data_IF_729627465590
#
_entry.id   IF_729627465590
#
_cell.length_a   1.000
_cell.length_b   1.000
_cell.length_c   1.000
_cell.angle_alpha   90.00
_cell.angle_beta   90.00
_cell.angle_gamma   90.00
#
_symmetry.space_group_name_H-M   'P 1'
#
loop_
_entity.id
_entity.type
_entity.pdbx_description
1 polymer ?
#
# COMPACT_ATOMS: atom_id res chain seq x y z
N UNK A 1 -8.67 5.70 10.50
CA UNK A 1 -9.27 5.13 9.59
C UNK A 1 -9.18 3.80 8.73
N UNK A 2 -9.49 3.19 8.38
CA UNK A 2 -9.36 2.22 7.46
C UNK A 2 -8.60 2.75 5.85
N UNK A 3 -7.89 2.17 5.02
CA UNK A 3 -7.77 2.49 4.04
C UNK A 3 -9.04 1.44 3.11
N UNK A 4 -9.47 2.20 2.01
CA UNK A 4 -10.74 1.58 1.61
C UNK A 4 -10.86 2.27 0.22
N UNK A 5 -10.76 0.97 -1.05
CA UNK A 5 -11.35 1.57 -2.61
C UNK A 5 -12.77 2.77 -2.14
N UNK A 6 -14.11 1.97 -1.16
CA UNK A 6 -15.13 2.46 -1.70
C UNK A 6 -14.94 4.13 -1.21
N UNK A 7 -14.28 4.43 -0.28
CA UNK A 7 -13.91 5.34 0.32
C UNK A 7 -12.95 6.61 -0.15
N UNK A 8 -12.78 6.00 -1.24
CA UNK A 8 -11.88 7.09 -2.13
C UNK A 8 -10.23 7.51 -1.52
N UNK A 9 -9.90 6.91 -0.44
CA UNK A 9 -8.88 7.35 0.41
C UNK A 9 -7.81 6.00 0.01
N UNK A 10 -7.62 5.59 -0.97
CA UNK A 10 -7.19 4.33 -1.04
C UNK A 10 -5.50 4.76 -2.33
N UNK A 11 -4.37 4.20 -2.17
CA UNK A 11 -3.28 4.40 -2.77
C UNK A 11 -3.33 3.08 -4.00
N UNK A 12 -4.02 2.65 -5.23
CA UNK A 12 -3.76 1.73 -5.75
C UNK A 12 -2.26 1.00 -6.29
N UNK A 13 -2.15 -0.16 -6.25
CA UNK A 13 -1.09 -0.93 -6.63
C UNK A 13 -0.61 -1.01 -7.94
N UNK A 14 -1.90 -0.24 -8.77
CA UNK A 14 -2.11 0.08 -10.59
C UNK A 14 -1.88 2.02 -10.77
N UNK A 15 -2.01 2.18 -9.28
CA UNK A 15 -1.40 3.79 -10.01
C UNK A 15 -0.69 4.31 -10.89
N UNK A 16 -0.94 4.79 -11.53
CA UNK A 16 0.32 5.61 -12.53
C UNK A 16 1.07 6.65 -11.18
N UNK A 17 2.53 7.09 -11.78
CA UNK A 17 3.18 7.56 -10.81
C UNK A 17 2.32 8.77 -10.62
N UNK A 18 1.63 9.54 -11.63
CA UNK A 18 0.78 10.76 -11.65
C UNK A 18 -0.43 10.61 -10.08
N UNK A 19 -1.16 9.55 -10.50
CA UNK A 19 -1.87 9.47 -9.30
C UNK A 19 -1.44 9.19 -7.76
N UNK A 20 -0.26 8.49 -7.96
CA UNK A 20 0.55 8.53 -6.70
C UNK A 20 0.97 9.66 -6.08
N UNK A 21 1.43 10.89 -6.45
CA UNK A 21 1.40 12.02 -6.65
C UNK A 21 0.43 12.70 -6.07
N UNK A 22 -0.39 13.00 -6.56
CA UNK A 22 -1.93 13.40 -6.58
C UNK A 22 -2.55 13.01 -5.03
N UNK A 23 -2.41 11.63 -5.12
CA UNK A 23 -3.37 11.17 -3.89
C UNK A 23 -2.40 11.37 -2.50
N UNK A 24 -1.10 11.24 -2.67
CA UNK A 24 -0.17 11.68 -1.38
C UNK A 24 -0.32 12.82 -1.23
N UNK A 25 -0.20 13.77 -2.48
CA UNK A 25 -0.52 15.29 -2.09
C UNK A 25 -1.66 15.56 -1.15
N UNK A 26 -2.50 14.82 -1.14
CA UNK A 26 -4.28 14.86 -0.68
C UNK A 26 -3.46 13.92 1.02
N UNK A 27 -3.07 13.63 1.52
CA UNK A 27 -3.26 12.80 2.71
C UNK A 27 -2.80 14.00 3.85
N UNK A 28 -4.03 13.74 4.94
CA UNK A 28 -3.73 14.23 5.96
C UNK A 28 -2.94 14.04 6.95
N UNK A 29 -2.33 14.83 7.16
CA UNK A 29 -1.01 15.20 7.91
C UNK A 29 -1.17 15.43 9.50
N UNK A 30 -0.54 15.92 10.11
CA UNK A 30 -0.72 16.71 11.53
C UNK A 30 -1.59 17.90 11.36
N UNK A 31 -2.63 17.60 11.99
CA UNK A 31 -3.87 18.59 11.86
C UNK A 31 -3.53 20.07 12.57
N UNK A 32 -2.45 20.17 13.39
CA UNK A 32 -1.92 20.82 14.35
C UNK A 32 -1.02 21.79 13.79
N UNK A 33 -0.32 21.02 12.94
CA UNK A 33 0.70 21.93 12.57
C UNK A 33 -0.15 22.80 11.52
N UNK A 34 -0.37 24.04 11.55
CA UNK A 34 -0.78 25.34 10.74
C UNK A 34 0.26 25.86 9.66
N UNK A 35 1.18 25.46 9.91
CA UNK A 35 2.12 26.63 9.21
C UNK A 35 3.33 26.34 9.18
N UNK A 36 4.36 26.27 8.11
CA UNK A 36 5.66 24.90 7.91
C UNK A 36 6.25 25.46 8.98
N UNK A 37 6.56 26.91 9.55
CA UNK A 37 7.78 27.14 10.82
C UNK A 37 6.84 26.20 12.08
N UNK A 38 5.82 25.79 12.26
CA UNK A 38 5.31 24.90 13.23
C UNK A 38 5.76 23.49 13.42
N UNK A 39 6.25 23.07 14.21
CA UNK A 39 7.01 21.66 14.97
C UNK A 39 5.54 20.76 14.45
N UNK A 40 6.25 19.77 13.68
CA UNK A 40 4.67 18.51 13.64
C UNK A 40 5.47 17.55 14.16
N UNK A 41 4.12 16.82 14.73
CA UNK A 41 4.10 15.54 15.23
C UNK A 41 3.96 14.77 14.00
N UNK A 42 5.50 13.62 13.79
CA UNK A 42 5.11 12.34 13.26
C UNK A 42 4.49 11.53 13.54
N UNK A 43 3.94 11.47 15.00
CA UNK A 43 3.55 9.66 15.53
C UNK A 43 1.81 10.38 15.12
N UNK A 44 1.20 11.13 14.86
CA UNK A 44 -0.47 11.27 14.53
C UNK A 44 -0.32 11.53 12.89
N UNK A 45 1.00 11.71 12.38
CA UNK A 45 0.87 11.98 10.59
C UNK A 45 0.75 10.75 9.83
N UNK A 46 -0.04 10.37 8.79
CA UNK A 46 -0.46 9.64 7.95
C UNK A 46 0.50 9.25 6.86
N UNK A 47 1.20 10.34 6.60
CA UNK A 47 2.41 10.45 5.96
C UNK A 47 3.76 9.83 6.03
N UNK A 48 3.49 9.62 7.54
CA UNK A 48 5.05 9.56 7.84
C UNK A 48 5.16 8.13 8.87
N UNK A 49 3.02 7.54 8.60
CA UNK A 49 3.37 5.82 8.94
C UNK A 49 3.65 4.86 7.27
N UNK A 50 3.47 5.73 6.25
CA UNK A 50 3.80 4.98 4.77
C UNK A 50 5.27 5.45 4.54
N UNK A 51 6.20 6.83 5.04
CA UNK A 51 7.42 6.65 5.36
C UNK A 51 8.20 5.14 6.19
N UNK A 52 7.71 4.75 7.48
CA UNK A 52 8.24 3.89 8.04
C UNK A 52 8.06 2.28 7.01
N UNK A 53 7.33 2.29 6.29
CA UNK A 53 6.87 1.09 5.37
C UNK A 53 7.79 1.30 4.10
N UNK A 54 7.92 2.77 3.25
CA UNK A 54 8.33 2.54 2.08
C UNK A 54 10.00 3.06 2.22
N UNK A 55 10.22 3.86 2.83
CA UNK A 55 11.44 4.67 2.86
C UNK A 55 12.71 4.11 3.72
N UNK A 56 13.76 4.74 3.83
CA UNK A 56 14.94 3.74 4.29
C UNK A 56 15.18 4.49 5.61
N UNK A 57 15.52 3.82 6.90
CA UNK A 57 15.21 3.96 8.03
C UNK A 57 16.35 4.82 8.30
N UNK A 58 17.80 5.73 7.41
CA UNK A 58 17.95 6.63 7.66
C UNK A 58 16.73 7.98 7.13
N UNK A 59 16.16 7.64 6.37
CA UNK A 59 15.29 8.51 4.96
C UNK A 59 13.79 8.83 7.05
N UNK A 60 13.67 7.84 7.18
CA UNK A 60 12.97 7.79 8.30
C UNK A 60 12.95 8.87 9.31
N UNK A 61 14.36 8.24 10.17
CA UNK A 61 14.96 8.92 10.99
C UNK A 61 15.33 10.62 10.86
N UNK A 62 15.79 10.66 9.77
CA UNK A 62 15.54 12.27 9.42
C UNK A 62 14.40 13.34 9.18
N UNK A 63 13.54 12.91 8.83
CA UNK A 63 12.20 13.13 9.03
C UNK A 63 11.70 13.43 10.01
N UNK A 64 11.44 12.13 10.99
CA UNK A 64 11.42 12.35 12.20
C UNK A 64 11.76 13.82 12.85
N UNK A 65 13.08 13.78 12.81
CA UNK A 65 14.06 14.63 13.28
C UNK A 65 13.27 15.98 12.75
N UNK A 66 13.51 16.54 11.50
CA UNK A 66 13.36 17.30 10.84
C UNK A 66 11.65 17.98 10.85
N UNK A 67 11.09 16.86 10.70
CA UNK A 67 9.66 17.41 11.01
C UNK A 67 9.29 18.34 12.40
N UNK A 68 9.53 17.38 13.61
CA UNK A 68 9.84 18.02 14.60
C UNK A 68 10.33 19.72 15.29
N UNK A 69 11.41 19.81 14.54
CA UNK A 69 11.97 20.64 14.45
C UNK A 69 11.61 21.96 13.66
N UNK A 70 10.50 21.54 12.68
CA UNK A 70 10.28 22.55 11.43
C UNK A 70 10.80 22.40 10.57
N UNK A 71 11.86 21.94 9.98
CA UNK A 71 13.00 21.58 9.37
C UNK A 71 12.49 21.52 7.55
N UNK A 72 11.67 20.32 7.98
CA UNK A 72 10.94 19.91 6.54
C UNK A 72 9.46 21.04 6.00
N UNK A 73 9.10 20.92 5.30
CA UNK A 73 7.69 21.19 5.32
C UNK A 73 6.62 20.50 4.82
N UNK A 74 5.27 20.03 4.91
CA UNK A 74 4.84 19.13 4.80
C UNK A 74 4.75 18.96 3.38
N UNK A 75 4.58 19.67 1.93
CA UNK A 75 4.70 19.47 0.83
C UNK A 75 5.70 18.69 0.59
N UNK A 76 7.17 18.95 1.18
CA UNK A 76 8.32 18.49 0.56
C UNK A 76 8.52 16.75 0.96
N UNK A 77 7.82 16.75 2.78
CA UNK A 77 7.93 15.33 2.99
C UNK A 77 7.06 14.71 2.28
N UNK A 78 5.85 14.52 1.76
CA UNK A 78 4.49 14.55 0.99
C UNK A 78 5.99 13.82 -0.34
N UNK A 79 6.42 14.78 -1.03
CA UNK A 79 6.91 14.51 -2.12
C UNK A 79 8.18 13.55 -2.25
N UNK A 80 8.78 13.72 -0.72
CA UNK A 80 9.93 12.68 -0.85
C UNK A 80 9.19 11.26 -0.42
N UNK A 81 8.01 10.96 -0.16
CA UNK A 81 7.19 9.79 0.17
C UNK A 81 6.65 9.10 -1.34
N UNK A 82 6.24 9.92 -1.94
CA UNK A 82 5.94 9.61 -2.91
C UNK A 82 6.88 9.19 -3.65
N UNK A 83 8.05 9.32 -4.03
CA UNK A 83 8.98 8.82 -4.50
C UNK A 83 9.51 7.52 -3.95
N UNK A 84 9.74 7.26 -2.82
CA UNK A 84 10.05 6.07 -2.03
C UNK A 84 8.70 5.15 -1.94
N UNK A 85 7.56 5.32 -2.61
CA UNK A 85 6.72 4.78 -2.41
C UNK A 85 6.46 4.19 -4.10
N UNK A 86 6.73 5.12 -4.90
CA UNK A 86 7.01 4.71 -6.33
C UNK A 86 7.93 3.37 -6.72
N UNK A 87 9.16 4.06 -6.18
CA UNK A 87 10.07 2.37 -6.24
C UNK A 87 10.06 1.73 -5.67
N UNK A 88 8.84 1.76 -4.41
CA UNK A 88 8.68 0.43 -3.57
C UNK A 88 7.40 -0.49 -4.64
N UNK A 89 6.77 0.04 -5.20
CA UNK A 89 5.48 -0.64 -6.40
C UNK A 89 6.12 -0.65 -7.54
N UNK A 90 7.27 -0.25 -7.83
CA UNK A 90 7.63 -0.24 -8.84
C UNK A 90 7.69 -2.33 -9.23
N UNK A 91 8.70 -2.62 -8.56
CA UNK A 91 8.73 -3.91 -8.42
C UNK A 91 7.34 -4.86 -8.85
N UNK A 92 6.28 -4.53 -8.20
CA UNK A 92 5.02 -5.12 -8.59
C UNK A 92 4.02 -4.53 -10.17
N UNK A 93 4.39 -3.36 -10.25
CA UNK A 93 4.59 -2.68 -11.24
C UNK A 93 4.72 -3.42 -12.81
N UNK A 94 5.83 -3.53 -12.55
CA UNK A 94 6.88 -4.45 -13.74
C UNK A 94 6.24 -5.65 -13.68
N UNK A 95 6.30 -6.56 -12.58
CA UNK A 95 5.58 -7.95 -12.63
C UNK A 95 3.98 -8.21 -13.18
N UNK A 96 2.94 -6.93 -12.82
CA UNK A 96 2.25 -7.09 -13.00
C UNK A 96 1.93 -6.65 -14.65
N UNK A 97 2.93 -6.01 -15.61
CA UNK A 97 2.81 -5.67 -17.01
C UNK A 97 3.28 -6.73 -17.64
N UNK A 98 4.00 -7.74 -17.17
CA UNK A 98 4.45 -8.93 -18.04
C UNK A 98 3.42 -9.96 -17.75
N UNK A 99 2.70 -10.10 -16.61
CA UNK A 99 1.15 -10.63 -16.30
C UNK A 99 0.40 -10.25 -17.48
N UNK A 100 0.37 -8.87 -17.74
CA UNK A 100 -1.08 -8.24 -18.33
C UNK A 100 -0.49 -8.89 -20.11
N UNK A 101 0.41 -9.02 -20.03
CA UNK A 101 0.87 -9.02 -21.89
C UNK A 101 0.67 -10.59 -22.35
N UNK A 102 0.25 -11.37 -21.25
CA UNK A 102 -0.08 -12.65 -21.11
C UNK A 102 -1.41 -12.95 -20.17
N UNK A 103 -2.68 -12.89 -20.36
CA UNK A 103 -3.67 -13.01 -19.56
C UNK A 103 -4.13 -14.90 -19.47
N UNK A 104 -3.85 -15.96 -20.73
CA UNK A 104 -3.62 -16.80 -20.38
C UNK A 104 -3.33 -17.58 -19.33
N UNK A 105 -1.82 -17.39 -19.69
CA UNK A 105 -1.09 -17.34 -18.45
C UNK A 105 -1.89 -17.30 -16.75
N UNK A 106 -2.70 -15.91 -16.68
CA UNK A 106 -3.16 -15.43 -15.70
C UNK A 106 -4.28 -16.39 -15.52
N UNK A 107 -5.20 -17.30 -16.32
CA UNK A 107 -6.47 -17.92 -16.16
C UNK A 107 -5.85 -19.29 -15.89
N UNK A 108 -4.79 -20.14 -16.14
CA UNK A 108 -3.65 -20.87 -16.35
C UNK A 108 -3.62 -21.18 -14.69
N UNK A 109 -2.71 -20.11 -13.95
CA UNK A 109 -2.44 -19.95 -12.65
C UNK A 109 -3.86 -20.10 -11.77
N UNK A 110 -4.72 -19.59 -11.84
CA UNK A 110 -6.36 -19.39 -11.51
C UNK A 110 -7.21 -20.84 -11.66
N UNK A 111 -7.11 -21.67 -12.69
CA UNK A 111 -7.56 -22.43 -12.79
C UNK A 111 -6.68 -24.20 -12.19
N UNK A 112 -5.61 -23.86 -11.98
CA UNK A 112 -4.48 -24.95 -11.23
C UNK A 112 -4.53 -24.62 -9.41
N UNK A 113 -4.70 -23.35 -9.26
CA UNK A 113 -4.82 -23.14 -7.64
C UNK A 113 -6.68 -23.76 -7.81
N UNK A 114 -7.77 -23.34 -8.35
CA UNK A 114 -8.81 -24.23 -8.39
C UNK A 114 -9.03 -25.85 -8.12
N UNK A 115 -8.14 -26.39 -9.27
CA UNK A 115 -7.87 -28.06 -9.34
C UNK A 115 -7.33 -28.28 -7.43
N UNK A 116 -6.32 -27.20 -7.14
CA UNK A 116 -5.78 -28.01 -6.03
C UNK A 116 -6.90 -27.98 -5.16
N UNK A 117 -7.37 -26.76 -5.02
CA UNK A 117 -8.16 -26.71 -3.65
C UNK A 117 -9.61 -27.33 -3.88
N UNK A 118 -9.90 -27.70 -5.05
CA UNK A 118 -10.49 -28.77 -5.00
C UNK A 118 -10.90 -30.11 -4.59
N UNK A 119 -9.32 -30.27 -5.00
CA UNK A 119 -9.18 -31.41 -4.18
C UNK A 119 -9.66 -31.85 -2.84
N UNK A 120 -9.04 -31.05 -1.88
CA UNK A 120 -8.95 -30.82 -0.73
C UNK A 120 -10.32 -30.41 -0.05
N UNK A 121 -11.29 -29.69 -0.94
CA UNK A 121 -12.74 -29.47 -0.75
C UNK A 121 -13.73 -30.65 -0.47
N UNK A 122 -13.11 -31.58 -1.78
CA UNK A 122 -13.91 -32.83 -2.11
C UNK A 122 -13.63 -33.80 -0.81
N UNK A 123 -12.59 -33.66 -0.23
CA UNK A 123 -11.94 -34.52 0.93
C UNK A 123 -12.66 -34.34 1.86
N UNK A 124 -12.68 -32.50 1.93
CA UNK A 124 -13.14 -32.22 3.58
C UNK A 124 -14.99 -32.42 3.58
N UNK A 125 -15.74 -32.24 2.43
CA UNK A 125 -16.93 -32.72 1.92
C UNK A 125 -17.00 -34.19 2.12
N UNK A 126 -16.53 -35.17 1.38
CA UNK A 126 -16.46 -36.66 2.05
C UNK A 126 -16.62 -36.70 3.92
N UNK A 127 -15.55 -36.39 4.28
CA UNK A 127 -15.69 -36.17 5.91
C UNK A 127 -17.23 -35.63 6.45
N UNK A 128 -17.22 -34.04 5.74
CA UNK A 128 -18.69 -33.74 6.51
C UNK A 128 -20.15 -34.94 6.42
N UNK A 129 -19.61 -35.16 5.08
CA UNK A 129 -20.84 -35.97 4.98
C UNK A 129 -21.30 -37.48 5.54
N UNK A 130 -20.29 -37.87 5.44
CA UNK A 130 -19.75 -39.11 6.90
C UNK A 130 -20.50 -38.38 7.99
N UNK A 131 -19.96 -37.69 8.77
CA UNK A 131 -20.12 -36.78 10.46
C UNK A 131 -21.57 -36.73 10.01
N UNK A 132 -22.43 -36.49 9.18
CA UNK A 132 -23.98 -35.99 9.38
C UNK A 132 -24.70 -36.84 8.49
N UNK A 133 -24.03 -37.89 8.40
CA UNK A 133 -24.90 -39.43 7.74
C UNK A 133 -25.49 -38.94 6.89
N UNK A 134 -25.18 -38.34 5.60
CA UNK A 134 -25.39 -38.26 3.91
C UNK A 134 -24.53 -38.60 2.91
#
# INVERSE_FOLDING_TARGET
>A
RKMSKSYGNAIDLTDSGKEIDSKVSQMITDPQRARKSDPGDPDICNVFTLHEIYSDASDVEGINQSCRKAGIGCVECKKKMAASLKMGLAPIQEKRKVLGENMDRVKDIVAEGNRRARAVAVETMAQVRDAVKI
#
